data_IF_003616125819
#
_entry.id   IF_003616125819
#
_cell.length_a   1.000
_cell.length_b   1.000
_cell.length_c   1.000
_cell.angle_alpha   90.00
_cell.angle_beta   90.00
_cell.angle_gamma   90.00
#
_symmetry.space_group_name_H-M   'P 1'
#
loop_
_entity.id
_entity.type
_entity.pdbx_description
1 polymer ?
#
# COMPACT_ATOMS: atom_id res chain seq x y z
N UNK A 1 -18.75 48.04 20.76
CA UNK A 1 -19.70 46.58 20.00
C UNK A 1 -19.95 46.34 18.77
N UNK A 2 -18.93 45.98 18.03
CA UNK A 2 -18.95 45.54 16.77
C UNK A 2 -18.87 43.94 16.95
N UNK A 3 -19.91 43.46 15.71
CA UNK A 3 -20.43 42.28 16.01
C UNK A 3 -19.50 41.33 15.17
N UNK A 4 -18.45 40.07 15.85
CA UNK A 4 -18.18 39.57 14.60
C UNK A 4 -19.59 38.33 14.54
N UNK A 5 -19.42 38.04 13.64
CA UNK A 5 -20.47 36.94 12.49
C UNK A 5 -20.63 36.79 11.53
N UNK A 6 -20.20 36.56 10.37
CA UNK A 6 -20.17 35.33 9.40
C UNK A 6 -18.87 34.69 9.05
N UNK A 7 -18.35 33.74 9.56
CA UNK A 7 -17.96 32.65 8.53
C UNK A 7 -18.54 31.53 8.58
N UNK A 8 -19.27 31.90 7.33
CA UNK A 8 -20.03 30.90 6.57
C UNK A 8 -19.26 29.75 6.17
N UNK A 9 -19.76 28.51 6.62
CA UNK A 9 -19.17 27.27 6.53
C UNK A 9 -18.62 26.74 5.14
N UNK A 10 -17.52 26.76 4.83
CA UNK A 10 -16.58 26.47 3.66
C UNK A 10 -17.11 24.88 3.13
N UNK A 11 -18.03 25.06 2.45
CA UNK A 11 -18.55 23.11 2.01
C UNK A 11 -17.69 23.10 0.86
N UNK A 12 -16.43 22.53 1.68
CA UNK A 12 -16.11 20.91 0.72
C UNK A 12 -16.89 20.39 0.43
N UNK A 13 -17.06 20.79 -1.27
CA UNK A 13 -17.48 19.78 -2.49
C UNK A 13 -16.95 18.60 -1.95
N UNK A 14 -17.60 17.34 -1.90
CA UNK A 14 -16.89 16.14 -1.84
C UNK A 14 -16.17 16.22 -3.22
N UNK A 15 -15.32 16.33 -3.43
CA UNK A 15 -14.77 15.37 -4.07
C UNK A 15 -14.07 14.25 -3.18
N UNK A 16 -14.61 13.02 -3.95
CA UNK A 16 -14.43 11.54 -3.35
C UNK A 16 -12.66 10.99 -3.24
N UNK A 17 -11.92 11.56 -2.50
CA UNK A 17 -10.55 11.80 -2.56
C UNK A 17 -10.51 10.15 -1.32
N UNK A 18 -10.50 8.86 -2.23
CA UNK A 18 -10.32 7.38 -1.75
C UNK A 18 -8.84 7.66 -0.87
N UNK A 19 -8.93 7.49 0.22
CA UNK A 19 -7.93 7.65 1.11
C UNK A 19 -7.25 6.16 0.94
N UNK A 20 -5.70 6.04 0.81
CA UNK A 20 -5.02 5.57 0.76
C UNK A 20 -4.85 4.33 1.38
N UNK A 21 -5.35 4.55 2.59
CA UNK A 21 -5.80 3.21 3.36
C UNK A 21 -7.06 3.74 4.14
N UNK A 22 -8.30 2.30 4.80
CA UNK A 22 -8.97 2.66 5.11
C UNK A 22 -9.77 1.37 6.20
N UNK A 23 -9.87 1.52 7.47
CA UNK A 23 -10.43 0.68 8.15
C UNK A 23 -11.78 0.55 8.80
N UNK A 24 -11.87 -0.45 8.85
CA UNK A 24 -14.10 -0.54 9.39
C UNK A 24 -13.92 -1.71 10.36
N UNK A 25 -14.72 -1.83 11.30
CA UNK A 25 -15.38 -3.26 11.70
C UNK A 25 -16.34 -4.12 10.49
N UNK A 26 -16.24 -5.34 10.69
CA UNK A 26 -16.58 -6.09 9.81
C UNK A 26 -18.73 -5.72 10.02
N UNK A 27 -19.02 -5.31 11.37
CA UNK A 27 -20.40 -4.81 11.57
C UNK A 27 -20.79 -3.61 10.39
N UNK A 28 -19.98 -2.81 10.34
CA UNK A 28 -20.05 -1.69 9.71
C UNK A 28 -19.55 -1.96 8.16
N UNK A 29 -19.24 -2.99 7.89
CA UNK A 29 -19.18 -3.28 6.26
C UNK A 29 -20.56 -4.49 5.95
N UNK A 30 -21.10 -5.17 6.75
CA UNK A 30 -22.17 -5.58 6.90
C UNK A 30 -23.77 -4.73 6.21
N UNK A 31 -23.43 -3.50 7.04
CA UNK A 31 -24.76 -2.20 7.30
C UNK A 31 -24.26 -1.37 5.96
N UNK A 32 -22.87 -1.16 5.55
CA UNK A 32 -22.52 -0.15 4.74
C UNK A 32 -21.93 -0.72 3.01
N UNK A 33 -21.05 -2.01 3.23
CA UNK A 33 -20.97 -2.67 2.00
C UNK A 33 -19.34 -2.44 1.98
N UNK A 34 -18.55 -2.92 0.95
CA UNK A 34 -17.36 -2.62 0.64
C UNK A 34 -17.36 -1.70 -1.11
N UNK A 35 -16.92 -0.23 -0.65
CA UNK A 35 -17.06 0.47 -1.58
C UNK A 35 -15.28 0.74 -2.01
N UNK A 36 -14.66 -0.07 -2.47
CA UNK A 36 -12.89 -0.04 -2.98
C UNK A 36 -12.42 -0.22 -4.70
N UNK A 37 -11.88 0.60 -4.74
CA UNK A 37 -11.37 0.67 -5.82
C UNK A 37 -10.96 -0.61 -5.99
N UNK A 38 -10.45 -1.56 -7.68
CA UNK A 38 -9.86 -2.58 -7.86
C UNK A 38 -8.46 -2.59 -7.47
N UNK A 39 -7.52 -1.75 -7.09
CA UNK A 39 -6.19 -1.42 -6.51
C UNK A 39 -5.84 -1.45 -5.16
N UNK A 40 -6.74 -1.43 -4.21
CA UNK A 40 -6.75 -2.14 -2.69
C UNK A 40 -6.40 -3.17 -2.64
N UNK A 41 -5.45 -3.45 -1.42
CA UNK A 41 -5.63 -4.76 -0.57
C UNK A 41 -6.30 -4.77 0.39
N UNK A 42 -6.66 -6.01 0.46
CA UNK A 42 -7.65 -5.62 2.12
C UNK A 42 -7.06 -7.30 3.15
N UNK A 43 -6.77 -6.65 4.45
CA UNK A 43 -6.58 -7.72 5.17
C UNK A 43 -7.75 -7.82 6.15
N UNK A 44 -8.75 -9.24 6.38
CA UNK A 44 -9.91 -8.89 6.72
C UNK A 44 -9.49 -9.78 8.67
N UNK A 45 -9.34 -9.12 9.91
CA UNK A 45 -8.76 -9.56 10.89
C UNK A 45 -10.46 -10.13 11.30
N UNK A 46 -9.96 -11.50 11.97
CA UNK A 46 -11.34 -12.49 12.56
C UNK A 46 -11.02 -12.30 14.03
N UNK A 47 -11.30 -11.33 14.64
CA UNK A 47 -10.94 -10.92 16.10
C UNK A 47 -11.76 -12.08 17.33
N UNK A 48 -13.28 -12.20 17.16
CA UNK A 48 -13.74 -13.28 17.48
C UNK A 48 -15.10 -13.69 16.69
N UNK A 49 -15.40 -14.89 17.32
CA UNK A 49 -16.25 -15.13 16.39
C UNK A 49 -16.15 -16.93 15.14
N UNK A 50 -17.52 -17.58 14.95
CA UNK A 50 -17.07 -18.58 14.04
C UNK A 50 -18.13 -18.46 13.12
N UNK A 51 -17.89 -18.72 11.59
CA UNK A 51 -18.14 -18.09 10.71
C UNK A 51 -17.85 -18.44 9.14
N UNK A 52 -18.50 -17.74 8.08
CA UNK A 52 -18.00 -17.91 6.97
C UNK A 52 -17.81 -16.79 6.33
N UNK A 53 -16.61 -16.61 5.46
CA UNK A 53 -17.21 -15.34 4.59
C UNK A 53 -17.11 -15.56 3.41
N UNK A 54 -18.04 -14.69 2.28
CA UNK A 54 -18.13 -15.36 0.78
C UNK A 54 -17.75 -13.92 -0.15
N UNK A 55 -16.34 -14.60 -0.70
CA UNK A 55 -15.90 -13.49 -1.83
C UNK A 55 -16.28 -14.25 -3.00
N UNK A 56 -16.72 -13.33 -3.89
CA UNK A 56 -17.55 -13.70 -4.85
C UNK A 56 -18.43 -15.19 -4.85
N UNK A 57 -17.95 -16.12 -5.61
CA UNK A 57 -19.60 -17.66 -5.41
C UNK A 57 -18.68 -18.25 -4.81
N UNK A 58 -17.48 -17.83 -3.83
CA UNK A 58 -16.70 -18.94 -3.29
C UNK A 58 -16.38 -18.94 -1.55
N UNK A 59 -17.58 -19.57 -1.28
CA UNK A 59 -17.78 -19.82 0.79
C UNK A 59 -16.78 -20.82 1.12
N UNK A 60 -16.36 -19.48 2.53
CA UNK A 60 -15.05 -19.92 3.01
C UNK A 60 -15.51 -20.51 4.75
N UNK A 61 -15.16 -20.86 4.89
CA UNK A 61 -14.82 -21.11 6.83
C UNK A 61 -13.96 -20.49 7.37
N UNK A 62 -14.28 -19.33 8.16
CA UNK A 62 -13.05 -19.09 9.24
C UNK A 62 -13.73 -18.55 10.74
N UNK A 63 -12.89 -18.67 11.35
CA UNK A 63 -12.59 -18.52 13.06
C UNK A 63 -12.03 -17.42 13.80
N UNK A 64 -11.96 -17.42 15.06
CA UNK A 64 -11.68 -16.83 15.81
C UNK A 64 -10.08 -16.92 15.48
N UNK A 65 -9.12 -15.51 15.23
CA UNK A 65 -7.74 -15.50 15.23
C UNK A 65 -7.13 -15.60 13.91
N UNK A 66 -7.86 -15.41 13.31
CA UNK A 66 -7.76 -15.78 11.55
C UNK A 66 -7.60 -14.45 10.57
N UNK A 67 -6.80 -14.39 10.00
CA UNK A 67 -6.48 -13.13 9.34
C UNK A 67 -6.75 -13.53 7.64
N UNK A 68 -7.84 -12.80 6.78
CA UNK A 68 -7.71 -13.31 5.79
C UNK A 68 -7.16 -12.20 5.04
N UNK A 69 -6.19 -12.11 3.08
CA UNK A 69 -5.94 -11.70 2.54
C UNK A 69 -6.54 -11.42 1.41
N UNK A 70 -6.61 -10.37 0.90
CA UNK A 70 -7.49 -10.38 -0.74
C UNK A 70 -6.76 -9.12 -1.39
N UNK A 71 -5.75 -10.03 -2.14
CA UNK A 71 -5.40 -8.95 -3.53
C UNK A 71 -6.12 -8.21 -4.31
N UNK A 72 -5.42 -7.19 -4.90
CA UNK A 72 -6.21 -6.27 -5.37
C UNK A 72 -6.55 -6.96 -7.42
N UNK A 73 -7.87 -6.06 -7.63
CA UNK A 73 -8.72 -6.91 -8.54
C UNK A 73 -9.65 -8.58 -8.22
N UNK A 74 -9.41 -8.94 -7.06
CA UNK A 74 -9.85 -10.01 -7.05
C UNK A 74 -11.31 -9.75 -5.45
N UNK A 75 -11.48 -8.99 -5.65
CA UNK A 75 -12.74 -8.25 -4.97
C UNK A 75 -14.13 -7.86 -5.69
N UNK A 76 -15.01 -8.53 -5.67
CA UNK A 76 -15.98 -8.14 -6.40
C UNK A 76 -17.44 -8.36 -5.55
N UNK A 77 -17.64 -9.21 -4.32
CA UNK A 77 -18.66 -9.33 -3.44
C UNK A 77 -18.22 -9.90 -2.41
N UNK A 78 -18.17 -9.31 -1.32
CA UNK A 78 -17.81 -10.02 0.15
C UNK A 78 -18.82 -10.08 1.00
N UNK A 79 -18.99 -10.85 1.80
CA UNK A 79 -19.96 -10.92 3.12
C UNK A 79 -19.39 -11.86 3.67
N UNK A 80 -20.46 -11.66 5.04
CA UNK A 80 -19.85 -11.96 6.34
C UNK A 80 -21.42 -12.75 6.96
N UNK A 81 -21.49 -14.03 7.58
CA UNK A 81 -22.02 -14.69 8.37
C UNK A 81 -22.30 -13.67 9.48
N UNK A 82 -23.18 -14.13 10.68
CA UNK A 82 -23.26 -13.17 11.69
C UNK A 82 -22.48 -13.89 12.32
N UNK A 83 -22.12 -12.94 13.63
CA UNK A 83 -21.36 -13.56 14.77
C UNK A 83 -19.82 -13.61 14.65
N UNK A 84 -19.37 -12.90 13.86
CA UNK A 84 -18.24 -12.59 13.08
C UNK A 84 -17.59 -11.02 13.51
N UNK A 85 -16.79 -10.82 14.42
CA UNK A 85 -16.22 -9.52 14.86
C UNK A 85 -14.69 -9.56 14.31
N UNK A 86 -14.60 -8.13 13.99
CA UNK A 86 -12.96 -8.48 13.33
C UNK A 86 -13.00 -6.78 13.14
N UNK A 87 -12.19 -6.56 11.88
CA UNK A 87 -11.56 -5.53 11.31
C UNK A 87 -11.91 -5.91 9.75
N UNK A 88 -11.95 -5.10 9.22
CA UNK A 88 -11.44 -4.73 7.67
C UNK A 88 -10.98 -3.40 7.26
N UNK A 89 -8.81 -3.90 6.87
CA UNK A 89 -8.42 -3.04 6.76
C UNK A 89 -8.15 -3.00 5.23
N UNK A 90 -7.93 -2.06 4.31
CA UNK A 90 -7.85 -1.91 2.88
C UNK A 90 -6.79 -0.70 2.87
N UNK A 91 -5.80 -0.85 1.42
CA UNK A 91 -5.15 0.04 1.86
C UNK A 91 -4.36 0.14 -0.22
N UNK A 92 -4.12 0.84 -0.48
CA UNK A 92 -2.92 0.96 -2.06
C UNK A 92 -1.12 0.90 -1.74
N UNK A 93 -0.45 0.23 -2.57
CA UNK A 93 0.61 0.23 -2.55
C UNK A 93 1.08 1.85 -2.40
N UNK A 94 0.94 2.61 -2.36
CA UNK A 94 0.79 4.04 -2.33
C UNK A 94 1.05 4.14 -0.55
N UNK A 95 0.24 3.46 -0.07
CA UNK A 95 0.36 3.51 1.50
C UNK A 95 1.65 3.38 2.12
N UNK A 96 2.02 2.25 1.40
CA UNK A 96 2.89 1.30 2.08
C UNK A 96 4.08 2.06 1.68
N UNK A 97 4.56 2.98 0.63
CA UNK A 97 5.65 3.86 0.31
C UNK A 97 6.57 4.24 1.59
N UNK A 98 7.49 3.53 1.95
CA UNK A 98 8.26 3.43 3.29
C UNK A 98 9.49 4.24 2.26
N UNK A 99 9.87 4.99 3.23
CA UNK A 99 10.90 5.81 3.21
C UNK A 99 11.92 5.01 3.09
N UNK A 100 13.41 4.78 2.92
CA UNK A 100 14.65 4.02 2.33
C UNK A 100 15.10 3.23 3.03
N UNK A 101 14.46 3.14 3.99
CA UNK A 101 15.24 2.22 5.68
C UNK A 101 14.22 0.64 5.27
N UNK A 102 12.92 0.19 4.95
CA UNK A 102 11.86 -0.42 5.50
C UNK A 102 11.61 -1.35 4.03
N UNK A 103 11.95 -1.22 3.06
CA UNK A 103 11.21 -1.87 2.34
C UNK A 103 11.82 -3.67 2.41
N UNK A 104 12.48 -3.72 2.45
CA UNK A 104 13.21 -5.63 2.77
C UNK A 104 12.60 -6.28 3.90
N UNK A 105 12.22 -5.59 5.00
CA UNK A 105 11.79 -5.93 5.53
C UNK A 105 10.31 -6.51 5.78
N UNK A 106 9.07 -5.20 4.98
CA UNK A 106 8.02 -5.37 4.99
C UNK A 106 7.53 -6.22 3.46
N UNK A 107 8.22 -5.50 2.63
CA UNK A 107 7.57 -5.97 1.07
C UNK A 107 7.84 -7.75 0.88
N UNK A 108 9.21 -8.42 1.08
CA UNK A 108 8.94 -9.61 1.15
C UNK A 108 8.19 -10.30 1.96
N UNK A 109 7.89 -10.08 3.41
CA UNK A 109 6.63 -11.10 3.71
C UNK A 109 5.46 -11.12 3.24
N UNK A 110 4.83 -9.83 3.35
CA UNK A 110 3.55 -9.73 2.73
C UNK A 110 3.25 -9.97 1.55
N UNK A 111 4.04 -10.02 0.29
CA UNK A 111 3.53 -10.53 -0.63
C UNK A 111 3.75 -11.83 -0.73
N UNK A 112 4.98 -12.66 0.18
CA UNK A 112 4.92 -13.83 0.32
C UNK A 112 3.55 -14.28 1.05
N UNK A 113 3.16 -13.97 1.94
CA UNK A 113 1.64 -14.31 2.10
C UNK A 113 0.47 -14.22 1.49
N UNK A 114 0.63 -12.84 0.70
CA UNK A 114 -0.01 -12.77 -0.05
C UNK A 114 -0.62 -13.87 -1.79
N UNK A 115 0.80 -14.74 -1.40
CA UNK A 115 0.81 -15.69 -2.59
C UNK A 115 0.79 -17.02 -2.12
N UNK A 116 1.20 -17.06 -0.89
CA UNK A 116 0.85 -18.74 -0.67
C UNK A 116 0.18 -18.85 0.07
N UNK A 117 -0.72 -18.27 0.88
CA UNK A 117 -1.94 -18.69 1.53
C UNK A 117 -3.16 -17.53 2.09
N UNK A 118 -4.21 -17.90 1.16
CA UNK A 118 -5.46 -16.62 1.27
C UNK A 118 -5.69 -16.52 2.88
N UNK A 119 -5.17 -17.38 3.82
CA UNK A 119 -5.80 -17.17 5.28
C UNK A 119 -4.56 -17.62 6.23
N UNK A 120 -4.29 -16.87 7.12
CA UNK A 120 -3.59 -17.30 7.84
C UNK A 120 -3.67 -17.28 9.34
N UNK A 121 -3.53 -18.10 10.38
CA UNK A 121 -3.78 -18.35 11.54
C UNK A 121 -2.88 -17.78 12.35
N UNK A 122 -3.12 -16.46 13.22
CA UNK A 122 -2.09 -16.21 14.18
C UNK A 122 -2.45 -16.70 15.74
N UNK A 123 -1.15 -16.59 16.44
CA UNK A 123 -1.06 -17.67 17.71
C UNK A 123 -2.22 -16.89 18.38
N UNK A 124 -2.33 -17.23 19.89
CA UNK A 124 -3.68 -16.18 20.76
C UNK A 124 -2.41 -15.43 21.71
N UNK A 125 -1.19 -15.27 21.72
CA UNK A 125 -0.51 -14.01 22.68
C UNK A 125 -0.37 -13.19 21.48
N UNK A 126 -0.07 -12.88 20.19
CA UNK A 126 0.12 -12.57 19.18
C UNK A 126 -0.97 -11.81 18.62
N UNK A 127 -2.04 -12.30 18.48
CA UNK A 127 -3.22 -11.96 18.24
C UNK A 127 -3.80 -11.07 19.50
N UNK A 128 -3.58 -10.33 20.53
CA UNK A 128 -3.69 -9.68 21.83
C UNK A 128 -3.22 -8.68 20.99
N UNK A 129 -2.02 -8.21 21.32
CA UNK A 129 -0.95 -7.20 20.28
C UNK A 129 -1.58 -6.51 19.39
N UNK A 130 -1.51 -7.83 18.48
CA UNK A 130 -2.44 -7.02 16.84
C UNK A 130 -4.19 -6.24 17.14
N UNK A 131 -4.67 -7.21 17.90
CA UNK A 131 -5.78 -6.42 18.43
C UNK A 131 -5.39 -4.75 18.75
N UNK A 132 -4.79 -4.79 20.21
CA UNK A 132 -4.27 -3.75 20.63
C UNK A 132 -4.15 -2.41 19.20
N UNK A 133 -2.90 -3.06 18.52
CA UNK A 133 -2.32 -2.08 16.99
C UNK A 133 -3.73 -1.72 16.22
N UNK A 134 -4.97 -2.82 16.42
CA UNK A 134 -5.99 -3.03 15.57
C UNK A 134 -6.76 -1.28 16.10
N UNK A 135 -6.80 -1.59 17.15
CA UNK A 135 -7.96 -0.50 18.08
C UNK A 135 -7.37 0.52 18.58
N UNK A 136 -6.18 1.10 18.20
CA UNK A 136 -5.74 2.09 18.30
C UNK A 136 -5.73 2.55 16.53
N UNK A 137 -5.48 1.89 16.07
CA UNK A 137 -5.63 2.54 14.16
C UNK A 137 -7.65 3.17 13.96
N UNK A 138 -7.74 2.24 14.69
CA UNK A 138 -9.55 2.49 14.78
C UNK A 138 -9.51 3.83 15.12
N UNK A 139 -9.16 3.77 16.53
CA UNK A 139 -9.60 4.84 17.24
C UNK A 139 -8.48 6.35 16.53
N UNK A 140 -7.52 6.25 15.66
CA UNK A 140 -6.65 7.69 14.80
C UNK A 140 -7.46 7.52 13.59
N UNK A 141 -7.98 6.41 12.95
CA UNK A 141 -8.95 6.77 12.00
C UNK A 141 -10.32 7.47 11.86
N UNK A 142 -10.66 7.43 13.47
CA UNK A 142 -12.45 8.42 13.34
C UNK A 142 -11.51 9.46 13.74
N UNK A 143 -10.50 10.06 14.13
CA UNK A 143 -10.25 11.35 14.45
C UNK A 143 -9.89 12.18 13.33
N UNK A 144 -9.77 13.15 12.85
CA UNK A 144 -9.44 14.37 12.38
C UNK A 144 -7.99 15.10 12.50
N UNK A 145 -7.04 14.71 13.05
CA UNK A 145 -6.31 15.26 14.25
C UNK A 145 -5.39 15.39 12.77
N UNK A 146 -3.89 16.23 13.22
CA UNK A 146 -3.05 16.34 12.46
C UNK A 146 -1.98 15.07 12.42
N UNK A 147 -1.22 14.83 11.55
CA UNK A 147 -0.60 13.41 11.20
C UNK A 147 -1.29 12.13 11.37
N UNK A 148 -2.61 12.78 11.48
CA UNK A 148 -3.76 11.23 10.84
C UNK A 148 -2.99 10.02 10.22
N UNK A 149 -2.31 10.54 8.64
CA UNK A 149 -2.10 9.19 8.05
C UNK A 149 -0.84 8.87 8.32
N UNK A 150 -0.03 10.09 8.98
CA UNK A 150 1.29 9.19 9.40
C UNK A 150 1.59 8.09 10.92
N UNK A 151 0.62 8.43 11.57
CA UNK A 151 0.53 8.00 12.76
C UNK A 151 0.14 6.81 12.23
N UNK A 152 -1.19 6.28 11.10
CA UNK A 152 -2.04 5.44 11.00
C UNK A 152 -0.96 4.08 9.89
N UNK A 153 0.00 5.27 9.13
CA UNK A 153 1.37 4.34 8.56
C UNK A 153 1.99 3.75 9.52
N UNK A 154 2.56 3.89 10.40
CA UNK A 154 3.45 3.78 11.48
C UNK A 154 2.61 2.53 12.51
N UNK A 155 1.45 2.61 12.69
CA UNK A 155 1.00 1.68 13.44
C UNK A 155 0.90 0.15 12.55
N UNK A 156 0.27 0.73 11.27
CA UNK A 156 0.02 -0.31 10.24
C UNK A 156 1.16 -1.23 10.12
N UNK A 157 2.29 -0.25 10.09
CA UNK A 157 3.83 -0.79 9.76
C UNK A 157 4.47 -1.94 10.85
N UNK A 158 4.20 -1.56 12.17
CA UNK A 158 3.87 -2.29 13.45
C UNK A 158 3.30 -3.63 12.55
N UNK A 159 1.90 -3.56 13.10
CA UNK A 159 0.98 -4.79 12.62
C UNK A 159 1.24 -5.76 11.78
N UNK A 160 2.05 -5.46 10.67
CA UNK A 160 2.74 -5.52 9.52
C UNK A 160 4.08 -6.59 9.84
N UNK A 161 4.71 -6.34 10.68
CA UNK A 161 5.94 -6.40 10.97
C UNK A 161 5.61 -8.00 12.31
N UNK A 162 4.20 -7.45 13.10
CA UNK A 162 3.64 -8.88 14.00
C UNK A 162 3.13 -9.79 13.56
N UNK A 163 2.34 -9.50 12.19
CA UNK A 163 2.64 -10.74 10.91
C UNK A 163 3.40 -11.00 10.40
N UNK A 164 4.73 -10.55 9.65
CA UNK A 164 5.75 -11.30 9.50
C UNK A 164 6.34 -11.63 10.73
N UNK A 165 6.24 -11.86 11.73
CA UNK A 165 6.91 -13.15 13.05
C UNK A 165 5.96 -13.88 12.99
N UNK A 166 4.76 -13.74 12.20
CA UNK A 166 3.58 -15.31 12.68
C UNK A 166 3.90 -16.28 11.55
N UNK A 167 4.69 -15.54 10.71
CA UNK A 167 5.19 -16.11 9.41
C UNK A 167 6.19 -16.61 8.73
N UNK A 168 7.51 -16.25 9.86
CA UNK A 168 8.95 -16.77 9.89
C UNK A 168 8.35 -18.79 9.71
N UNK A 169 9.47 -18.99 9.35
CA UNK A 169 8.89 -20.64 9.16
C UNK A 169 9.38 -21.20 10.45
N UNK A 170 8.50 -21.69 11.12
CA UNK A 170 8.85 -23.29 11.81
C UNK A 170 9.97 -23.46 10.91
N UNK A 171 11.27 -23.77 11.58
CA UNK A 171 12.45 -24.57 11.08
C UNK A 171 12.03 -25.35 9.89
N UNK A 172 12.25 -24.80 8.39
CA UNK A 172 12.83 -24.99 7.84
C UNK A 172 12.52 -23.90 6.23
N UNK A 173 13.84 -22.99 6.34
CA UNK A 173 13.56 -21.95 5.27
C UNK A 173 13.93 -22.94 4.22
N UNK A 174 13.04 -22.90 3.25
CA UNK A 174 12.93 -23.43 2.06
C UNK A 174 13.98 -22.81 1.08
N UNK A 175 15.02 -23.64 0.94
CA UNK A 175 16.16 -22.95 0.06
C UNK A 175 15.71 -21.71 -0.68
N UNK A 176 16.43 -20.57 -0.62
CA UNK A 176 15.58 -19.30 -1.22
C UNK A 176 15.38 -19.94 -2.85
N UNK A 177 13.98 -19.14 -2.90
CA UNK A 177 13.85 -20.15 -4.53
C UNK A 177 14.46 -19.20 -5.20
N UNK A 178 15.34 -19.28 -6.40
CA UNK A 178 16.05 -18.86 -7.71
C UNK A 178 15.05 -17.67 -7.96
N UNK A 179 14.36 -17.60 -8.05
CA UNK A 179 12.54 -16.47 -8.25
C UNK A 179 12.88 -15.55 -7.04
N UNK A 180 12.78 -15.31 -5.59
CA UNK A 180 12.77 -14.72 -4.50
C UNK A 180 14.20 -13.86 -4.43
N UNK A 181 15.30 -14.89 -5.07
CA UNK A 181 16.22 -13.96 -5.11
C UNK A 181 16.58 -12.86 -6.32
N UNK A 182 16.36 -13.33 -7.61
CA UNK A 182 16.13 -12.76 -8.34
C UNK A 182 15.28 -11.22 -8.09
N UNK A 183 14.33 -11.37 -7.36
CA UNK A 183 13.21 -10.37 -6.81
C UNK A 183 14.41 -9.66 -5.91
N UNK A 184 14.42 -9.81 -4.75
CA UNK A 184 15.33 -9.22 -4.09
C UNK A 184 16.72 -8.59 -4.38
N UNK A 185 17.09 -8.92 -5.62
CA UNK A 185 18.33 -8.37 -6.74
C UNK A 185 17.78 -7.52 -7.15
N UNK A 186 16.63 -7.87 -8.08
CA UNK A 186 15.80 -6.30 -8.89
C UNK A 186 15.58 -5.02 -7.90
N UNK A 187 14.68 -5.35 -6.97
CA UNK A 187 14.23 -4.52 -5.97
C UNK A 187 15.49 -3.87 -5.39
N UNK A 188 16.49 -4.22 -5.05
CA UNK A 188 17.90 -3.42 -4.47
C UNK A 188 18.96 -3.17 -5.63
N UNK A 189 18.44 -3.33 -6.75
CA UNK A 189 19.33 -2.39 -8.25
C UNK A 189 18.30 -1.61 -8.42
N UNK A 190 17.28 -1.77 -8.45
CA UNK A 190 16.32 -0.38 -8.84
C UNK A 190 15.92 0.76 -7.64
N UNK A 191 16.32 0.41 -6.45
CA UNK A 191 16.71 1.50 -5.73
C UNK A 191 18.28 2.23 -5.74
N UNK A 192 19.00 1.48 -6.03
CA UNK A 192 20.07 1.79 -6.62
C UNK A 192 20.53 3.07 -7.85
N UNK A 193 19.87 2.56 -9.07
CA UNK A 193 19.88 2.88 -10.01
C UNK A 193 18.72 3.26 -10.61
N UNK A 194 17.28 3.55 -10.35
CA UNK A 194 16.33 4.16 -10.41
C UNK A 194 16.43 5.27 -11.46
N UNK A 195 17.32 6.31 -11.21
CA UNK A 195 17.96 7.25 -11.73
C UNK A 195 18.33 6.88 -13.28
N UNK A 196 18.77 6.50 -13.58
CA UNK A 196 20.01 5.97 -14.99
C UNK A 196 19.16 4.92 -15.49
N UNK A 197 18.32 3.71 -14.65
CA UNK A 197 17.98 2.94 -15.61
C UNK A 197 16.25 3.15 -15.63
N UNK A 198 15.76 2.88 -16.60
CA UNK A 198 14.21 3.47 -16.61
C UNK A 198 13.54 1.85 -17.65
N UNK A 199 14.23 0.84 -18.21
CA UNK A 199 14.12 0.25 -18.19
C UNK A 199 13.89 -1.17 -18.01
N UNK A 200 12.89 -2.48 -18.47
CA UNK A 200 13.21 -3.88 -17.77
C UNK A 200 14.71 -4.46 -17.82
N UNK A 201 14.44 -4.24 -19.34
CA UNK A 201 16.11 -4.81 -20.00
C UNK A 201 17.06 -4.30 -19.03
N UNK A 202 17.13 -3.05 -18.54
CA UNK A 202 18.46 -2.81 -17.95
C UNK A 202 18.56 -3.61 -16.55
N UNK A 203 17.65 -3.73 -16.26
CA UNK A 203 17.83 -4.69 -14.75
C UNK A 203 17.79 -6.23 -15.15
N UNK A 204 17.36 -6.79 -16.19
CA UNK A 204 17.54 -8.18 -16.40
C UNK A 204 18.65 -8.42 -17.16
N UNK A 205 19.58 -7.57 -18.19
CA UNK A 205 20.88 -7.41 -18.16
C UNK A 205 22.09 -7.90 -16.57
N UNK A 206 21.46 -7.32 -15.59
CA UNK A 206 22.27 -7.18 -14.62
C UNK A 206 22.45 -8.36 -13.98
N UNK A 207 20.98 -9.02 -13.90
CA UNK A 207 20.46 -10.10 -13.05
C UNK A 207 20.69 -11.05 -14.09
N UNK A 208 21.53 -11.17 -14.78
CA UNK A 208 21.67 -12.59 -16.41
C UNK A 208 20.67 -13.39 -16.46
N UNK A 209 19.31 -12.52 -16.60
CA UNK A 209 17.78 -13.10 -16.87
C UNK A 209 17.43 -12.33 -18.50
N UNK A 210 16.69 -13.31 -19.09
CA UNK A 210 15.42 -12.14 -19.68
C UNK A 210 14.39 -10.92 -19.12
N UNK A 211 14.54 -10.01 -19.69
CA UNK A 211 13.30 -8.92 -19.43
C UNK A 211 11.75 -10.05 -19.35
N UNK A 212 11.48 -10.44 -20.19
CA UNK A 212 10.26 -11.25 -20.41
C UNK A 212 10.60 -12.33 -18.56
N UNK A 213 11.31 -13.03 -18.39
CA UNK A 213 11.59 -13.61 -17.14
C UNK A 213 11.41 -12.65 -16.01
N UNK A 214 12.27 -12.04 -16.23
CA UNK A 214 12.32 -11.30 -15.00
C UNK A 214 10.65 -10.55 -14.24
N UNK A 215 9.71 -9.74 -15.67
CA UNK A 215 8.77 -9.44 -15.78
C UNK A 215 7.43 -10.75 -15.10
N UNK A 216 7.98 -11.95 -15.25
CA UNK A 216 7.13 -13.18 -14.68
C UNK A 216 7.46 -13.24 -13.03
N UNK A 217 8.78 -13.41 -12.95
CA UNK A 217 9.02 -13.54 -11.55
C UNK A 217 8.37 -12.41 -10.71
N UNK A 218 8.87 -11.15 -11.18
CA UNK A 218 8.15 -10.23 -10.38
C UNK A 218 6.92 -10.13 -10.30
N UNK A 219 5.94 -10.85 -11.15
CA UNK A 219 4.85 -10.69 -11.16
C UNK A 219 3.90 -11.72 -10.49
N UNK A 220 4.40 -12.76 -10.30
CA UNK A 220 4.17 -13.94 -9.56
C UNK A 220 4.28 -13.79 -8.21
N UNK A 221 5.81 -13.14 -7.68
CA UNK A 221 5.91 -12.80 -6.28
C UNK A 221 5.24 -11.80 -5.63
N UNK A 222 5.04 -10.64 -6.88
CA UNK A 222 4.39 -8.70 -6.08
C UNK A 222 3.30 -8.89 -6.44
N UNK A 223 2.56 -9.35 -7.28
CA UNK A 223 1.17 -9.25 -8.20
C UNK A 223 1.52 -7.76 -9.23
N UNK A 224 2.53 -7.30 -9.40
CA UNK A 224 3.26 -6.18 -10.96
C UNK A 224 4.01 -6.57 -11.26
N UNK A 225 4.18 -5.95 -13.09
CA UNK A 225 5.17 -5.93 -13.23
C UNK A 225 6.48 -5.16 -13.22
N UNK A 226 7.93 -5.87 -13.27
CA UNK A 226 9.44 -5.33 -13.12
C UNK A 226 8.88 -3.80 -13.28
N UNK A 227 8.58 -3.80 -14.59
CA UNK A 227 8.30 -1.87 -15.60
C UNK A 227 7.20 -1.07 -14.22
N UNK A 228 6.09 -1.95 -13.81
CA UNK A 228 5.70 -1.13 -12.70
C UNK A 228 6.63 -0.67 -11.49
N UNK A 229 7.21 -1.47 -11.19
CA UNK A 229 7.57 -1.25 -10.08
C UNK A 229 8.77 -0.22 -10.11
N UNK A 230 9.53 -0.31 -11.48
CA UNK A 230 10.64 1.20 -12.08
C UNK A 230 9.60 2.42 -12.22
N UNK A 231 8.30 2.51 -12.78
CA UNK A 231 7.79 3.65 -12.96
C UNK A 231 7.22 4.47 -11.77
N UNK A 232 6.64 3.19 -10.55
CA UNK A 232 6.37 3.70 -9.10
C UNK A 232 7.39 4.07 -8.55
N UNK A 233 8.60 3.68 -8.48
CA UNK A 233 10.04 3.75 -7.84
C UNK A 233 10.60 5.49 -8.37
N UNK A 234 10.43 5.83 -9.59
CA UNK A 234 10.53 7.11 -10.24
C UNK A 234 9.70 8.22 -10.10
N UNK A 235 8.29 7.59 -10.00
CA UNK A 235 7.43 8.60 -9.99
C UNK A 235 7.23 8.74 -7.65
N UNK A 236 7.65 8.10 -7.42
CA UNK A 236 7.73 8.43 -6.06
C UNK A 236 8.63 9.27 -5.37
N UNK A 237 9.99 9.37 -6.05
CA UNK A 237 11.41 9.79 -5.85
C UNK A 237 11.05 11.66 -6.76
N UNK A 238 9.67 11.41 -7.57
CA UNK A 238 9.55 12.73 -8.22
C UNK A 238 8.55 13.74 -7.09
N UNK A 239 7.63 12.72 -6.82
CA UNK A 239 6.92 13.65 -5.71
C UNK A 239 7.86 13.98 -4.53
N UNK A 240 8.08 13.32 -3.64
CA UNK A 240 9.40 13.36 -2.39
C UNK A 240 9.75 15.30 -3.22
N UNK A 241 10.58 14.91 -4.45
CA UNK A 241 11.38 16.08 -4.60
C UNK A 241 10.57 17.36 -4.87
N UNK A 242 9.13 17.06 -5.45
CA UNK A 242 8.35 18.13 -5.59
C UNK A 242 7.66 19.00 -4.33
N UNK A 243 7.92 18.29 -3.05
CA UNK A 243 7.07 18.99 -2.22
C UNK A 243 8.24 19.90 -1.37
N UNK A 244 9.78 20.03 -2.03
CA UNK A 244 10.77 21.01 -1.90
C UNK A 244 10.01 22.37 -2.54
N UNK A 245 10.05 23.58 -2.61
CA UNK A 245 9.70 24.96 -2.98
C UNK A 245 10.37 24.80 -4.29
N UNK A 246 11.68 24.93 -3.84
CA UNK A 246 12.79 25.39 -5.04
C UNK A 246 12.88 24.44 -6.40
N UNK A 247 12.77 23.04 -6.22
CA UNK A 247 12.59 22.61 -6.91
C UNK A 247 11.13 22.46 -8.10
N UNK A 248 12.31 23.29 -9.34
CA UNK A 248 11.43 22.95 -10.43
C UNK A 248 11.27 21.85 -11.32
N UNK A 249 10.05 21.43 -12.37
CA UNK A 249 9.99 20.45 -13.32
C UNK A 249 10.68 20.07 -13.60
N UNK A 250 11.86 21.20 -14.56
CA UNK A 250 12.92 20.91 -15.44
C UNK A 250 13.85 20.18 -14.27
N UNK A 251 14.56 21.05 -12.93
CA UNK A 251 15.32 20.18 -12.39
C UNK A 251 14.73 18.90 -12.14
N UNK A 252 13.98 18.67 -11.41
CA UNK A 252 13.53 17.17 -11.35
C UNK A 252 13.57 16.59 -12.15
N UNK A 253 13.11 16.82 -13.18
CA UNK A 253 13.45 16.09 -14.45
C UNK A 253 14.44 15.68 -14.86
N UNK A 254 15.46 16.16 -15.12
CA UNK A 254 17.33 16.01 -15.27
C UNK A 254 17.86 15.04 -14.44
N UNK A 255 17.14 15.69 -13.09
CA UNK A 255 18.08 14.82 -11.84
C UNK A 255 17.08 13.16 -11.45
N UNK A 256 16.35 13.02 -12.24
CA UNK A 256 15.53 11.72 -12.27
C UNK A 256 16.42 10.86 -13.75
N UNK A 257 17.12 11.21 -14.09
CA UNK A 257 17.73 11.14 -15.87
C UNK A 257 16.80 11.56 -17.18
N UNK A 258 15.97 12.15 -16.84
CA UNK A 258 14.75 12.10 -18.61
C UNK A 258 15.40 12.96 -18.99
N UNK A 259 15.59 13.61 -20.54
CA UNK A 259 16.32 13.69 -21.30
C UNK A 259 15.40 15.43 -21.59
N UNK A 260 14.59 15.46 -21.31
CA UNK A 260 13.68 16.65 -21.60
C UNK A 260 12.50 16.09 -20.39
N UNK A 261 11.89 17.75 -20.37
CA UNK A 261 10.34 18.48 -19.58
C UNK A 261 9.24 17.03 -19.91
N UNK A 262 9.38 17.37 -21.29
CA UNK A 262 8.06 16.55 -22.02
C UNK A 262 7.70 14.98 -22.11
N UNK A 263 9.02 14.43 -22.13
CA UNK A 263 9.25 12.71 -21.61
C UNK A 263 8.80 13.13 -20.16
N UNK A 264 9.21 13.72 -19.37
CA UNK A 264 8.68 13.44 -17.63
C UNK A 264 7.53 13.27 -17.37
N UNK A 265 7.40 14.86 -18.12
CA UNK A 265 5.42 15.19 -17.85
C UNK A 265 4.66 13.74 -17.91
N UNK A 266 4.95 13.56 -19.22
CA UNK A 266 4.17 12.26 -19.93
C UNK A 266 4.52 11.42 -19.15
N UNK A 267 5.72 10.58 -18.45
CA UNK A 267 6.00 10.02 -17.72
C UNK A 267 5.33 9.67 -16.59
N UNK A 268 4.90 10.80 -15.26
CA UNK A 268 4.32 11.32 -14.89
C UNK A 268 3.23 10.65 -14.64
N UNK A 269 2.00 11.79 -15.43
CA UNK A 269 0.72 11.61 -15.28
C UNK A 269 0.31 10.18 -15.94
N UNK A 270 1.51 9.29 -16.72
CA UNK A 270 0.79 8.35 -16.70
C UNK A 270 1.19 7.30 -15.50
N UNK A 271 2.15 7.43 -14.57
CA UNK A 271 2.57 6.99 -13.29
C UNK A 271 1.37 7.09 -12.04
N UNK A 272 1.21 8.14 -12.48
CA UNK A 272 0.17 8.95 -10.99
C UNK A 272 -1.38 9.25 -11.25
N UNK A 273 -1.72 9.11 -12.68
CA UNK A 273 -2.48 9.47 -12.63
C UNK A 273 -3.40 11.33 -13.03
N UNK A 274 -2.03 12.09 -12.48
CA UNK A 274 -2.62 13.69 -12.61
C UNK A 274 -1.35 14.50 -13.04
N UNK A 275 -1.18 15.38 -14.05
CA UNK A 275 -0.21 16.21 -14.19
C UNK A 275 0.70 16.93 -12.71
N UNK A 276 1.97 16.63 -13.33
CA UNK A 276 3.20 17.08 -12.00
C UNK A 276 2.84 18.67 -11.79
N UNK A 277 2.46 19.56 -12.42
CA UNK A 277 2.13 20.87 -12.15
C UNK A 277 0.57 20.49 -11.30
N UNK A 278 0.07 19.63 -11.66
CA UNK A 278 -1.36 19.92 -10.79
C UNK A 278 -1.14 19.51 -9.46
N UNK A 279 -0.06 18.01 -9.57
CA UNK A 279 0.35 17.57 -8.33
C UNK A 279 1.02 18.79 -7.07
N UNK A 280 2.00 19.39 -7.78
CA UNK A 280 2.49 20.65 -7.59
C UNK A 280 1.76 21.57 -6.36
N UNK A 281 0.91 22.12 -7.11
CA UNK A 281 -0.33 22.77 -6.88
C UNK A 281 -1.00 22.84 -5.73
N UNK A 282 -1.46 21.03 -5.58
CA UNK A 282 -1.84 20.76 -4.53
C UNK A 282 -0.79 20.30 -3.18
N UNK A 283 0.06 20.27 -3.10
CA UNK A 283 1.00 20.10 -2.28
C UNK A 283 1.78 21.52 -1.61
N UNK A 284 1.49 22.86 -2.43
CA UNK A 284 1.85 23.90 -1.69
C UNK A 284 0.62 24.67 -1.32
N UNK A 285 -0.76 23.41 -1.23
CA UNK A 285 -2.15 24.34 -0.19
C UNK A 285 -1.87 23.49 0.91
N UNK A 286 -1.11 22.47 1.10
CA UNK A 286 -1.18 21.79 2.61
C UNK A 286 0.20 22.49 3.30
N UNK A 287 0.76 23.34 3.13
CA UNK A 287 1.36 23.83 3.95
C UNK A 287 1.01 25.08 4.59
N UNK A 288 0.20 24.84 6.18
CA UNK A 288 0.22 26.52 6.49
C UNK A 288 1.04 27.05 6.24
N UNK A 289 0.78 28.43 6.17
CA UNK A 289 1.42 29.72 6.17
C UNK A 289 1.59 29.97 7.73
N UNK A 290 2.72 29.64 8.47
CA UNK A 290 3.32 30.23 10.07
C UNK A 290 2.83 31.73 9.99
#
# INVERSE_FOLDING_TARGET
MKQFNDFAPLHFEKASYCLPFKIHTIEWIKENGVDLPNNYFMLIWIVSGNGYYRLNLQKEAVNTNQLLLIKPGQLHDLKFSNGLHGYVISFTDSFLDVDDYGRDLIYSPIHQIFNQTPIVTINSELADDMNDITEIMMKEYSRHNLYRAEILKRYFKIFLIYLSRQLEPMEQAPKQSRNTSILQNFISLLDKNFREYKMVADYADRLSVTPNYLNEVVKKLTGQSAGHHIRQRVAAEAKKQAIHPDNCMKKIAYDLGFCDMAHFSKFFKNATGISFSDFKKRGTVLQPVF
#
